data_IF_690069582535
#
_entry.id   IF_690069582535
#
_cell.length_a   1.000
_cell.length_b   1.000
_cell.length_c   1.000
_cell.angle_alpha   90.00
_cell.angle_beta   90.00
_cell.angle_gamma   90.00
#
_symmetry.space_group_name_H-M   'P 1'
#
loop_
_entity.id
_entity.type
_entity.pdbx_description
1 polymer ?
#
# COMPACT_ATOMS: atom_id res chain seq x y z
N UNK A 1 -22.97 19.42 35.45
CA UNK A 1 -23.17 18.30 36.14
C UNK A 1 -21.89 17.27 36.23
N UNK A 2 -21.23 17.12 37.47
CA UNK A 2 -19.90 17.28 37.52
C UNK A 2 -19.47 15.82 37.44
N UNK A 3 -19.00 15.58 36.90
CA UNK A 3 -17.78 13.89 36.76
C UNK A 3 -16.90 13.75 37.91
N UNK A 4 -17.43 13.75 39.06
CA UNK A 4 -16.39 13.88 40.34
C UNK A 4 -16.26 12.58 41.47
N UNK A 5 -16.71 11.84 41.21
CA UNK A 5 -17.25 10.64 42.28
C UNK A 5 -17.14 9.00 41.84
N UNK A 6 -16.53 8.79 41.44
CA UNK A 6 -15.86 7.14 40.98
C UNK A 6 -14.49 7.28 41.32
N UNK A 7 -13.81 7.16 42.48
CA UNK A 7 -12.51 6.93 43.36
C UNK A 7 -12.65 5.55 43.38
N UNK A 8 -11.58 4.64 42.51
CA UNK A 8 -11.90 2.99 42.96
C UNK A 8 -11.59 2.52 44.56
N UNK A 9 -12.24 1.94 45.24
CA UNK A 9 -11.91 1.85 46.72
C UNK A 9 -11.08 1.07 47.18
N UNK A 10 -10.30 1.59 48.10
CA UNK A 10 -9.15 1.27 48.63
C UNK A 10 -8.70 -0.58 48.45
N UNK A 11 -10.67 -1.24 48.79
CA UNK A 11 -10.87 -2.63 48.58
C UNK A 11 -10.74 -3.33 46.94
N UNK A 12 -10.98 -2.36 45.64
CA UNK A 12 -10.76 -2.84 44.10
C UNK A 12 -9.16 -3.00 44.15
N UNK A 13 -8.35 -2.04 44.47
CA UNK A 13 -6.97 -1.75 44.23
C UNK A 13 -6.11 -2.92 44.78
N UNK A 14 -6.94 -3.72 46.05
CA UNK A 14 -5.95 -4.97 46.69
C UNK A 14 -5.97 -6.08 45.56
N UNK A 15 -6.62 -6.24 44.38
CA UNK A 15 -6.16 -7.39 43.49
C UNK A 15 -6.19 -6.64 42.53
N UNK A 16 -5.63 -5.36 42.03
CA UNK A 16 -5.73 -4.61 40.70
C UNK A 16 -4.88 -5.45 39.60
N UNK A 17 -4.95 -6.10 38.72
CA UNK A 17 -3.87 -6.81 37.63
C UNK A 17 -3.29 -5.59 37.00
N UNK A 18 -1.91 -5.58 36.83
CA UNK A 18 -1.41 -4.42 36.66
C UNK A 18 -0.43 -5.24 35.07
N UNK A 19 -0.99 -5.42 33.81
CA UNK A 19 -0.24 -5.65 32.79
C UNK A 19 0.62 -4.77 32.06
N UNK A 20 2.08 -4.74 32.70
CA UNK A 20 2.38 -3.91 31.21
C UNK A 20 2.92 -4.59 30.08
N UNK A 21 2.58 -3.79 28.96
CA UNK A 21 1.99 -4.06 27.55
C UNK A 21 3.02 -3.16 26.61
N UNK A 22 3.85 -3.37 26.10
CA UNK A 22 4.94 -2.60 24.98
C UNK A 22 3.77 -2.59 23.75
N UNK A 23 4.11 -1.69 23.54
CA UNK A 23 3.71 -1.58 22.20
C UNK A 23 5.16 -1.62 20.72
N UNK A 24 4.86 -2.86 20.00
CA UNK A 24 5.80 -3.37 19.24
C UNK A 24 6.08 -1.96 17.96
N UNK A 25 7.09 -1.82 17.57
CA UNK A 25 7.07 -0.70 16.29
C UNK A 25 6.83 -1.95 15.42
N UNK A 26 5.86 -0.49 14.17
CA UNK A 26 5.30 -1.34 13.24
C UNK A 26 6.35 -1.70 12.50
N UNK A 27 6.41 -3.00 11.45
CA UNK A 27 6.91 -3.91 10.75
C UNK A 27 6.81 -2.84 9.22
N UNK A 28 8.22 -3.41 8.36
CA UNK A 28 8.28 -3.11 7.51
C UNK A 28 6.56 -2.72 6.13
N UNK A 29 6.38 -1.80 5.29
CA UNK A 29 5.00 -2.08 4.79
C UNK A 29 5.85 -3.71 3.84
N UNK A 30 4.52 -3.71 3.68
CA UNK A 30 4.90 -5.03 2.31
C UNK A 30 4.95 -4.86 1.12
N UNK A 31 5.95 -5.47 0.20
CA UNK A 31 6.25 -5.17 -1.06
C UNK A 31 4.92 -4.86 -1.53
N UNK A 32 4.98 -4.21 -2.63
CA UNK A 32 3.60 -4.37 -3.62
C UNK A 32 3.32 -5.06 -4.41
N UNK A 33 2.20 -5.85 -4.00
CA UNK A 33 1.85 -7.06 -4.92
C UNK A 33 0.70 -6.79 -6.41
N UNK A 34 1.87 -6.72 -7.57
CA UNK A 34 1.61 -6.59 -8.76
C UNK A 34 1.10 -7.39 -9.63
N UNK A 35 0.56 -7.89 -10.16
CA UNK A 35 0.35 -9.39 -11.09
C UNK A 35 0.24 -8.16 -12.52
N UNK A 36 0.78 -8.59 -13.66
CA UNK A 36 0.62 -7.96 -15.12
C UNK A 36 0.74 -9.49 -15.96
N UNK A 37 -0.27 -8.89 -16.79
CA UNK A 37 -0.68 -10.36 -18.10
C UNK A 37 -1.40 -9.96 -18.07
N UNK A 38 -1.80 -10.91 -19.62
CA UNK A 38 -3.46 -10.42 -20.34
C UNK A 38 -4.47 -10.86 -19.88
N UNK A 39 -5.79 -9.48 -19.93
CA UNK A 39 -7.00 -10.23 -19.65
C UNK A 39 -7.49 -11.20 -20.48
N UNK A 40 -8.57 -11.28 -20.46
CA UNK A 40 -9.78 -12.43 -21.17
C UNK A 40 -9.75 -12.22 -22.70
N UNK A 41 -9.15 -10.48 -22.75
CA UNK A 41 -9.36 -10.23 -24.35
C UNK A 41 -8.03 -9.95 -25.48
N UNK A 42 -7.27 -9.87 -24.37
CA UNK A 42 -5.63 -10.36 -25.13
C UNK A 42 -5.26 -9.34 -24.83
N UNK A 43 -5.74 -8.34 -24.40
CA UNK A 43 -5.04 -6.35 -23.88
C UNK A 43 -3.63 -6.83 -22.42
N UNK A 44 -2.75 -6.42 -22.44
CA UNK A 44 -1.86 -6.25 -21.26
C UNK A 44 -3.08 -5.56 -20.22
N UNK A 45 -2.62 -5.85 -19.04
CA UNK A 45 -3.78 -5.53 -17.65
C UNK A 45 -2.38 -5.37 -16.56
N UNK A 46 -2.77 -4.88 -15.85
CA UNK A 46 -2.00 -4.62 -14.92
C UNK A 46 -3.44 -4.45 -13.08
N UNK A 47 -2.25 -5.27 -12.37
CA UNK A 47 -3.69 -6.06 -10.92
C UNK A 47 -2.92 -5.86 -9.54
N UNK A 48 -3.15 -5.03 -9.09
CA UNK A 48 -2.91 -4.70 -7.23
C UNK A 48 -3.94 -5.64 -6.68
N UNK A 49 -2.86 -6.73 -5.97
CA UNK A 49 -3.70 -7.52 -4.95
C UNK A 49 -4.18 -6.53 -3.73
N UNK A 50 -5.40 -6.34 -3.79
CA UNK A 50 -6.55 -5.91 -2.64
C UNK A 50 -6.16 -5.84 -1.02
N UNK A 51 -5.46 -6.61 -0.76
CA UNK A 51 -4.63 -7.14 0.79
C UNK A 51 -5.41 -6.49 1.95
N UNK A 52 -6.70 -5.95 2.28
CA UNK A 52 -7.09 -4.47 2.69
C UNK A 52 -6.68 -4.49 4.45
N UNK A 53 -6.38 -5.70 4.98
CA UNK A 53 -5.48 -6.43 6.61
C UNK A 53 -3.88 -5.64 6.51
N UNK A 54 -3.25 -4.96 5.40
CA UNK A 54 -1.95 -4.80 5.27
C UNK A 54 -1.87 -3.87 4.48
N UNK A 55 -2.28 -3.72 3.59
CA UNK A 55 -2.26 -2.55 2.67
C UNK A 55 -3.42 -1.86 2.49
N UNK A 56 -3.66 -0.39 2.41
CA UNK A 56 -4.74 0.69 2.34
C UNK A 56 -4.86 1.10 0.91
N UNK A 57 -3.65 1.25 0.36
CA UNK A 57 -3.86 1.94 -1.38
C UNK A 57 -2.38 1.40 -2.05
N UNK A 58 -2.04 2.21 -3.24
CA UNK A 58 -0.80 2.23 -3.93
C UNK A 58 -1.16 3.41 -4.46
N UNK A 59 0.34 3.51 -4.56
CA UNK A 59 0.83 4.72 -5.40
C UNK A 59 1.63 4.39 -6.54
N UNK A 60 1.21 5.02 -7.80
CA UNK A 60 1.66 4.57 -9.30
C UNK A 60 2.30 5.96 -10.04
N UNK A 61 3.97 5.53 -10.44
CA UNK A 61 3.97 6.87 -11.83
C UNK A 61 3.79 5.13 -12.59
N UNK A 62 3.88 6.15 -13.99
CA UNK A 62 3.78 5.30 -15.26
C UNK A 62 4.47 5.86 -16.50
N UNK A 63 4.87 5.51 -17.29
CA UNK A 63 5.38 6.33 -18.57
C UNK A 63 6.20 5.40 -19.15
N UNK A 64 7.01 6.02 -20.44
CA UNK A 64 7.97 5.35 -21.44
C UNK A 64 9.04 4.87 -20.73
N UNK A 65 9.48 3.77 -20.84
CA UNK A 65 11.27 3.27 -19.68
C UNK A 65 11.96 4.54 -19.81
N UNK A 66 12.34 5.07 -20.88
CA UNK A 66 13.57 5.57 -21.01
C UNK A 66 13.82 7.13 -20.22
N UNK A 67 12.32 7.48 -20.06
CA UNK A 67 12.11 8.61 -19.37
C UNK A 67 11.15 8.60 -18.18
N UNK A 68 10.54 7.56 -17.78
CA UNK A 68 10.46 7.15 -16.73
C UNK A 68 11.32 7.15 -15.13
N UNK A 69 11.34 8.21 -14.31
CA UNK A 69 12.51 8.09 -13.63
C UNK A 69 11.27 7.58 -12.06
N UNK A 70 11.66 6.33 -11.45
CA UNK A 70 11.31 5.92 -10.43
C UNK A 70 11.90 6.55 -9.32
N UNK A 71 12.97 7.25 -9.14
CA UNK A 71 13.25 7.83 -8.29
C UNK A 71 12.96 8.87 -7.43
N UNK A 72 12.35 9.88 -8.65
CA UNK A 72 12.05 10.69 -8.75
C UNK A 72 10.36 11.22 -7.83
N UNK A 73 9.89 12.06 -7.21
CA UNK A 73 8.55 11.36 -6.42
C UNK A 73 7.67 11.89 -7.21
N UNK A 74 8.00 13.22 -8.05
CA UNK A 74 6.75 13.52 -9.17
C UNK A 74 6.13 12.69 -9.75
N UNK A 75 4.40 12.67 -10.18
CA UNK A 75 4.08 12.06 -10.95
C UNK A 75 3.10 10.49 -10.17
N UNK A 76 3.78 10.43 -9.17
CA UNK A 76 3.07 9.49 -8.28
C UNK A 76 1.74 9.48 -8.16
N UNK A 77 0.80 8.76 -8.60
CA UNK A 77 -1.18 8.96 -8.45
C UNK A 77 -1.43 7.78 -7.59
N UNK A 78 -2.40 8.02 -6.73
CA UNK A 78 -3.07 6.77 -6.01
C UNK A 78 -3.86 5.84 -7.25
N UNK A 79 -3.37 4.65 -6.61
CA UNK A 79 -4.35 3.86 -7.87
C UNK A 79 -5.73 2.87 -7.29
N UNK A 80 -6.63 2.68 -7.21
CA UNK A 80 -7.65 1.88 -6.35
C UNK A 80 -8.14 0.70 -7.78
N UNK A 81 -7.67 0.78 -8.75
CA UNK A 81 -8.49 -0.11 -9.92
C UNK A 81 -7.32 -1.09 -10.98
N UNK A 82 -7.86 -1.85 -11.42
CA UNK A 82 -6.91 -2.50 -12.03
C UNK A 82 -6.67 -1.84 -13.30
N UNK A 83 -5.76 -1.94 -14.21
CA UNK A 83 -5.49 -0.90 -15.16
C UNK A 83 -5.68 -2.02 -16.56
N UNK A 84 -6.25 -1.70 -17.39
CA UNK A 84 -6.21 -2.50 -18.89
C UNK A 84 -5.22 -1.35 -19.82
N UNK A 85 -3.83 -1.51 -20.21
CA UNK A 85 -3.23 -0.92 -20.81
C UNK A 85 -3.60 -0.88 -22.42
N UNK A 86 -3.51 -0.06 -22.87
CA UNK A 86 -3.11 0.70 -24.44
C UNK A 86 -2.17 -0.07 -25.47
N UNK A 87 -2.19 -0.60 -26.47
CA UNK A 87 -0.72 -1.19 -26.72
C UNK A 87 -0.06 -0.09 -27.43
N UNK A 88 -0.69 1.19 -27.81
CA UNK A 88 0.06 2.28 -28.07
C UNK A 88 0.61 3.19 -26.47
N UNK A 89 0.30 2.61 -25.30
CA UNK A 89 1.22 2.87 -24.39
C UNK A 89 2.38 2.09 -23.94
N UNK A 90 2.46 1.13 -24.96
CA UNK A 90 3.91 -0.04 -24.72
C UNK A 90 4.69 0.25 -25.35
N UNK A 91 6.23 -0.06 -25.16
CA UNK A 91 6.63 -0.61 -23.84
C UNK A 91 5.97 0.31 -22.34
N UNK A 92 6.02 -0.14 -21.46
CA UNK A 92 5.26 1.15 -20.06
C UNK A 92 6.05 0.37 -18.76
N UNK A 93 6.75 1.42 -18.55
CA UNK A 93 7.55 1.38 -16.99
C UNK A 93 6.37 1.89 -16.08
N UNK A 94 6.66 1.16 -15.13
CA UNK A 94 5.41 1.55 -13.75
C UNK A 94 6.40 1.26 -12.33
N UNK A 95 6.54 2.18 -11.89
CA UNK A 95 6.86 2.38 -10.48
C UNK A 95 5.83 1.84 -9.36
N UNK A 96 5.64 1.26 -8.31
CA UNK A 96 4.51 1.31 -7.58
C UNK A 96 5.34 1.22 -5.83
N UNK A 97 4.49 2.27 -5.06
CA UNK A 97 4.57 2.39 -3.64
C UNK A 97 3.54 1.49 -3.39
N UNK A 98 3.03 0.48 -2.07
CA UNK A 98 2.04 0.06 -1.37
C UNK A 98 2.09 0.83 -0.22
N UNK A 99 1.19 1.62 0.08
CA UNK A 99 0.89 2.05 1.83
C UNK A 99 0.52 1.37 2.50
N UNK A 100 0.36 1.30 3.65
CA UNK A 100 -0.17 0.47 4.75
C UNK A 100 -1.11 1.24 5.67
N UNK A 101 -1.34 0.31 6.06
CA UNK A 101 -3.08 1.26 7.21
C UNK A 101 -2.46 2.07 7.75
N UNK A 102 -1.18 2.34 8.32
CA UNK A 102 -0.24 3.74 8.94
C UNK A 102 0.14 4.76 8.47
N UNK A 103 -0.15 4.57 6.73
CA UNK A 103 0.23 5.29 5.48
C UNK A 103 1.60 4.98 5.41
N UNK A 104 2.64 4.19 6.10
CA UNK A 104 3.91 4.09 5.64
C UNK A 104 3.92 3.15 3.77
N UNK A 105 4.90 4.11 3.30
CA UNK A 105 5.29 3.19 2.26
C UNK A 105 6.11 2.58 2.18
N UNK A 106 6.38 1.20 1.28
CA UNK A 106 6.68 -0.29 1.09
C UNK A 106 8.18 0.20 0.15
N UNK A 107 9.31 -0.70 0.49
CA UNK A 107 9.73 -0.10 -0.51
C UNK A 107 9.50 0.04 -2.18
N UNK A 108 10.28 0.63 -2.88
CA UNK A 108 9.90 0.96 -3.89
C UNK A 108 9.70 -0.65 -5.28
N UNK A 109 8.53 -0.81 -5.99
CA UNK A 109 8.87 -1.78 -6.82
C UNK A 109 8.72 -1.02 -8.42
N UNK A 110 9.35 -2.05 -9.34
CA UNK A 110 9.45 -1.72 -10.68
C UNK A 110 9.31 -2.82 -11.61
N UNK A 111 8.78 -2.35 -12.45
CA UNK A 111 8.06 -3.12 -13.53
C UNK A 111 8.48 -2.59 -14.90
N UNK A 112 8.39 -3.73 -15.88
CA UNK A 112 8.26 -3.19 -17.53
C UNK A 112 7.46 -4.04 -18.01
N UNK A 113 6.10 -3.24 -18.96
CA UNK A 113 5.55 -4.29 -19.59
C UNK A 113 5.59 -4.13 -20.99
N UNK A 114 6.46 -4.89 -22.00
CA UNK A 114 7.00 -4.89 -23.39
C UNK A 114 5.83 -4.66 -23.85
N UNK A 115 6.36 -4.44 -25.13
CA UNK A 115 5.75 -3.79 -26.45
C UNK A 115 4.57 -4.57 -26.53
N UNK A 116 3.68 -4.17 -27.36
CA UNK A 116 2.41 -5.40 -27.95
C UNK A 116 2.86 -6.27 -28.95
N UNK A 117 3.05 -7.83 -29.08
CA UNK A 117 3.18 -8.35 -29.93
C UNK A 117 2.39 -8.42 -30.95
#
# INVERSE_FOLDING_TARGET
MSSADEQPGIGLMRNALTLAMELQAAGLTPEPQVKIGKNRFGASSVRWSYEHRLIDHYTVKMGPPDTTDCSEPEGFKTQFRDLTLRAKSLPLKICTYAHDINGQPSALREDIVPAAD
#
